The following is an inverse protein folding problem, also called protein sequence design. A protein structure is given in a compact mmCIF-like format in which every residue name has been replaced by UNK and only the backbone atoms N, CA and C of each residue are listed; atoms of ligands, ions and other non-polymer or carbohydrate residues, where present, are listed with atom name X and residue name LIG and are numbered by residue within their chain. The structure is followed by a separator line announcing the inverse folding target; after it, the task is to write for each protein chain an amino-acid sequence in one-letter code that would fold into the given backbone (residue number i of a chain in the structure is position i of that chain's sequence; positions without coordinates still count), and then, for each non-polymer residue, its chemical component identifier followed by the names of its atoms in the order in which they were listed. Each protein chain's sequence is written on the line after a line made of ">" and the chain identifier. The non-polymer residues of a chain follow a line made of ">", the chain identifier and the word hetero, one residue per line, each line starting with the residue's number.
data_IF_047366865400
#
_entry.id   IF_047366865400
#
_cell.length_a   1.000
_cell.length_b   1.000
_cell.length_c   1.000
_cell.angle_alpha   90.00
_cell.angle_beta   90.00
_cell.angle_gamma   90.00
#
_symmetry.space_group_name_H-M   'P 1'
#
loop_
_entity.id
_entity.type
_entity.pdbx_description
1 polymer ?
#
# COMPACT_ATOMS: atom_id res chain seq x y z
N UNK A 1 -14.22 -18.76 6.93
CA UNK A 1 -14.79 -18.01 5.36
C UNK A 1 -15.91 -17.14 5.87
N UNK A 2 -17.28 -17.33 6.58
CA UNK A 2 -18.21 -16.60 6.89
C UNK A 2 -18.05 -15.54 7.25
N UNK A 3 -17.00 -14.98 8.17
CA UNK A 3 -16.36 -13.94 8.99
C UNK A 3 -16.27 -12.65 7.62
N UNK A 4 -15.53 -13.17 6.47
CA UNK A 4 -14.90 -12.35 5.08
C UNK A 4 -15.97 -11.82 4.56
N UNK A 5 -16.81 -12.58 4.14
CA UNK A 5 -18.55 -12.50 3.76
C UNK A 5 -19.08 -11.43 4.48
N UNK A 6 -19.18 -12.06 5.74
CA UNK A 6 -20.05 -10.92 6.80
C UNK A 6 -19.86 -9.37 6.64
N UNK A 7 -18.27 -9.29 6.79
CA UNK A 7 -17.30 -8.00 6.81
C UNK A 7 -17.68 -7.12 5.28
N UNK A 8 -17.28 -8.34 4.28
CA UNK A 8 -17.67 -7.53 2.78
C UNK A 8 -19.15 -6.71 2.50
N UNK A 9 -20.00 -7.68 2.49
CA UNK A 9 -21.58 -7.52 2.68
C UNK A 9 -21.98 -6.38 3.35
N UNK A 10 -21.32 -6.44 4.69
CA UNK A 10 -21.77 -5.73 5.46
C UNK A 10 -21.60 -4.10 5.52
N UNK A 11 -20.23 -4.03 4.60
CA UNK A 11 -19.86 -2.65 4.24
C UNK A 11 -20.20 -2.36 2.82
N UNK A 12 -20.74 -3.62 2.00
CA UNK A 12 -21.31 -2.67 0.72
C UNK A 12 -22.54 -2.25 1.15
N UNK A 13 -23.18 -2.93 2.26
CA UNK A 13 -24.89 -2.67 2.23
C UNK A 13 -25.01 -1.02 3.01
N UNK A 14 -23.51 -0.46 3.57
CA UNK A 14 -23.74 0.80 4.41
C UNK A 14 -23.48 1.50 3.11
N UNK A 15 -22.70 1.63 2.33
CA UNK A 15 -21.98 1.93 1.39
C UNK A 15 -23.69 2.42 0.01
N UNK A 16 -24.29 1.08 -0.23
CA UNK A 16 -25.40 0.95 -0.69
C UNK A 16 -26.53 2.04 -0.62
N UNK A 17 -26.45 2.65 1.24
CA UNK A 17 -27.71 3.29 2.26
C UNK A 17 -27.52 4.46 1.87
N UNK A 18 -26.22 4.99 1.69
CA UNK A 18 -25.07 5.74 2.09
C UNK A 18 -24.96 6.83 0.08
N UNK A 19 -25.38 5.60 -0.45
CA UNK A 19 -24.44 6.42 -1.90
C UNK A 19 -25.85 7.08 -2.60
N UNK A 20 -27.02 7.13 -2.52
CA UNK A 20 -28.45 7.59 -2.93
C UNK A 20 -28.11 9.26 -2.43
N UNK A 21 -27.97 9.20 -1.00
CA UNK A 21 -27.45 10.48 -0.44
C UNK A 21 -26.02 11.25 -0.64
N UNK A 22 -25.02 10.68 -1.04
CA UNK A 22 -23.99 10.99 -1.71
C UNK A 22 -24.60 11.45 -3.41
N UNK A 23 -25.13 10.85 -4.35
CA UNK A 23 -25.62 11.20 -5.30
C UNK A 23 -26.60 12.55 -5.20
N UNK A 24 -26.96 13.09 -4.42
CA UNK A 24 -28.55 14.07 -4.22
C UNK A 24 -27.09 15.31 -3.57
N UNK A 25 -26.56 15.28 -2.76
CA UNK A 25 -25.59 16.14 -2.60
C UNK A 25 -24.72 16.54 -3.31
N UNK A 26 -23.52 15.52 -3.73
CA UNK A 26 -22.25 15.74 -4.45
C UNK A 26 -22.21 15.74 -6.34
N UNK A 27 -23.63 15.66 -6.36
CA UNK A 27 -23.95 14.81 -8.01
C UNK A 27 -22.98 13.25 -8.30
N UNK A 28 -22.98 13.13 -9.52
CA UNK A 28 -22.88 11.68 -10.13
C UNK A 28 -21.18 12.25 -9.70
N UNK A 29 -20.37 12.88 -10.47
CA UNK A 29 -19.23 13.49 -11.04
C UNK A 29 -18.57 13.38 -9.58
N UNK A 30 -18.85 14.24 -8.50
CA UNK A 30 -18.16 14.57 -7.02
C UNK A 30 -18.81 12.91 -6.65
N UNK A 31 -19.12 12.25 -7.08
CA UNK A 31 -19.59 10.95 -5.81
C UNK A 31 -18.32 9.57 -6.61
N UNK A 32 -17.67 10.08 -8.05
CA UNK A 32 -16.90 9.05 -8.09
C UNK A 32 -15.68 9.83 -7.95
N UNK A 33 -15.20 11.45 -7.83
CA UNK A 33 -14.30 11.94 -6.89
C UNK A 33 -14.09 11.61 -5.82
N UNK A 34 -14.95 11.65 -4.98
CA UNK A 34 -14.61 11.37 -4.08
C UNK A 34 -13.96 9.67 -3.43
N UNK A 35 -14.67 8.84 -4.16
CA UNK A 35 -13.81 7.43 -4.43
C UNK A 35 -13.25 7.51 -4.72
N UNK A 36 -12.74 7.94 -5.90
CA UNK A 36 -11.25 8.26 -6.81
C UNK A 36 -10.13 8.55 -5.10
N UNK A 37 -10.57 9.86 -4.71
CA UNK A 37 -10.04 10.78 -3.17
C UNK A 37 -9.69 9.37 -2.27
N UNK A 38 -11.00 8.55 -1.97
CA UNK A 38 -10.77 7.43 -0.91
C UNK A 38 -9.63 6.23 -1.50
N UNK A 39 -9.87 6.11 -2.62
CA UNK A 39 -8.59 5.22 -3.12
C UNK A 39 -6.87 5.71 -3.07
N UNK A 40 -7.08 6.98 -3.47
CA UNK A 40 -5.54 7.72 -2.62
C UNK A 40 -5.36 7.19 -1.90
N UNK A 41 -5.85 8.06 -1.15
CA UNK A 41 -5.97 7.87 0.65
C UNK A 41 -5.53 6.31 0.72
N UNK A 42 -6.57 5.21 0.28
CA UNK A 42 -5.75 4.24 0.39
C UNK A 42 -4.47 3.61 0.08
N UNK A 43 -4.27 3.78 -1.32
CA UNK A 43 -2.90 4.01 -1.76
C UNK A 43 -1.89 4.36 -0.91
N UNK A 44 -1.73 5.68 -0.27
CA UNK A 44 -1.18 5.99 0.59
C UNK A 44 -0.69 5.43 1.67
N UNK A 45 -1.85 5.08 2.52
CA UNK A 45 -1.65 4.12 3.87
C UNK A 45 -1.12 2.95 3.29
N UNK A 46 -1.72 1.84 2.03
CA UNK A 46 -1.06 0.76 1.88
C UNK A 46 0.49 0.63 1.81
N UNK A 47 1.10 2.36 0.73
CA UNK A 47 2.36 2.62 0.73
C UNK A 47 3.46 2.66 2.07
N UNK A 48 2.40 3.29 3.34
CA UNK A 48 3.42 3.34 4.43
C UNK A 48 2.99 2.25 5.02
N UNK A 49 2.17 1.65 5.52
CA UNK A 49 1.79 1.03 6.38
C UNK A 49 1.80 -0.98 6.20
N UNK A 50 2.15 -0.92 4.72
CA UNK A 50 2.21 -2.23 4.51
C UNK A 50 3.81 -2.51 3.33
N UNK A 51 4.66 -3.43 4.75
CA UNK A 51 5.75 -3.86 3.96
C UNK A 51 5.82 -4.75 3.15
N UNK A 52 6.56 -4.56 2.56
CA UNK A 52 6.75 -5.93 1.35
C UNK A 52 6.92 -6.97 1.61
N UNK A 53 6.37 -8.24 1.99
CA UNK A 53 6.22 -9.39 2.28
C UNK A 53 6.20 -10.33 0.97
N UNK A 54 6.60 -10.01 -0.27
CA UNK A 54 6.36 -11.00 -1.38
C UNK A 54 7.82 -11.59 -1.36
N UNK A 55 7.55 -12.82 -1.93
CA UNK A 55 8.79 -13.74 -1.89
C UNK A 55 9.64 -14.31 -0.70
N UNK A 56 9.20 -13.86 0.75
CA UNK A 56 10.20 -14.32 1.84
C UNK A 56 9.65 -15.05 2.59
N UNK A 57 11.11 -15.70 3.79
CA UNK A 57 10.91 -17.38 4.11
C UNK A 57 10.01 -16.46 5.40
N UNK A 58 9.56 -17.16 5.97
CA UNK A 58 8.76 -17.10 7.40
C UNK A 58 10.07 -16.96 8.80
N UNK A 59 10.83 -17.04 8.38
CA UNK A 59 12.03 -16.64 9.35
C UNK A 59 12.49 -15.14 9.27
N UNK A 60 12.93 -14.58 7.50
CA UNK A 60 12.82 -13.40 7.46
C UNK A 60 11.90 -12.58 7.40
N UNK A 61 10.63 -13.16 7.68
CA UNK A 61 8.78 -11.90 7.90
C UNK A 61 8.80 -11.62 9.46
N UNK A 62 9.64 -12.70 10.06
CA UNK A 62 9.73 -11.83 12.00
C UNK A 62 10.55 -10.98 12.16
N UNK A 63 11.95 -11.03 11.49
CA UNK A 63 12.75 -10.14 11.28
C UNK A 63 12.25 -8.84 10.79
N UNK A 64 11.77 -8.73 9.44
CA UNK A 64 10.53 -7.55 8.88
C UNK A 64 10.12 -6.91 9.93
N UNK A 65 9.06 -7.81 10.95
CA UNK A 65 8.43 -7.24 11.72
C UNK A 65 8.76 -6.88 12.66
N UNK A 66 9.64 -7.31 13.25
CA UNK A 66 10.75 -6.97 14.37
C UNK A 66 11.42 -5.59 14.19
N UNK A 67 11.23 -4.69 13.14
CA UNK A 67 11.45 -3.34 12.52
C UNK A 67 10.35 -2.86 12.84
N UNK A 68 10.82 -1.37 13.73
CA UNK A 68 9.51 -0.50 13.83
C UNK A 68 8.86 0.35 12.82
N UNK A 69 7.76 0.26 12.29
CA UNK A 69 7.27 0.81 11.53
C UNK A 69 7.73 1.92 10.92
N UNK A 70 7.98 2.93 11.67
CA UNK A 70 8.78 4.33 11.70
C UNK A 70 10.19 4.71 10.54
N UNK A 71 10.71 3.36 10.82
CA UNK A 71 12.27 3.00 10.10
C UNK A 71 12.05 2.63 8.37
N UNK A 72 10.41 1.53 8.35
CA UNK A 72 10.13 0.94 6.77
C UNK A 72 9.40 2.63 5.83
N UNK A 73 8.83 3.48 6.88
CA UNK A 73 7.90 4.58 6.11
C UNK A 73 9.18 5.68 6.02
N UNK A 74 10.08 5.66 7.04
CA UNK A 74 11.30 6.58 6.45
C UNK A 74 12.28 6.34 5.08
N UNK A 75 11.97 4.99 5.05
CA UNK A 75 12.67 4.15 3.41
C UNK A 75 12.22 4.50 2.54
N UNK A 76 10.56 4.26 2.65
CA UNK A 76 9.59 4.18 1.76
C UNK A 76 9.24 6.05 1.32
N UNK A 77 9.50 7.06 2.42
CA UNK A 77 9.56 8.23 1.92
C UNK A 77 10.52 8.83 1.56
N UNK A 78 11.92 8.33 1.95
CA UNK A 78 13.28 8.89 1.40
C UNK A 78 13.91 8.17 -0.19
N UNK A 79 13.21 6.80 -0.52
CA UNK A 79 14.34 6.18 -1.34
C UNK A 79 13.47 5.67 -2.24
N UNK A 80 12.26 5.34 -1.67
CA UNK A 80 11.22 4.96 -2.83
C UNK A 80 10.05 5.72 -3.33
N UNK A 81 9.58 6.66 -2.71
CA UNK A 81 9.35 8.03 -3.44
C UNK A 81 9.91 8.60 -4.41
N UNK A 82 11.31 9.22 -4.14
CA UNK A 82 11.82 9.88 -5.35
C UNK A 82 12.66 8.95 -6.89
N UNK A 83 12.44 7.97 -6.02
CA UNK A 83 12.40 6.43 -7.81
C UNK A 83 11.43 6.48 -8.42
N UNK A 84 10.27 6.32 -7.39
CA UNK A 84 9.24 5.87 -7.94
C UNK A 84 8.66 7.71 -8.92
N UNK A 85 8.97 8.79 -8.32
CA UNK A 85 9.00 9.73 -9.16
C UNK A 85 9.85 10.06 -10.56
N UNK A 86 11.32 9.59 -10.26
CA UNK A 86 11.86 9.58 -11.41
C UNK A 86 11.20 8.52 -12.25
N UNK A 87 11.31 7.33 -11.62
CA UNK A 87 10.81 6.72 -12.77
C UNK A 87 9.41 6.20 -13.90
N UNK A 88 8.62 6.46 -12.93
CA UNK A 88 7.09 7.25 -13.67
C UNK A 88 6.91 8.45 -14.13
N UNK A 89 7.04 9.44 -13.47
CA UNK A 89 6.96 11.09 -13.63
C UNK A 89 7.70 11.19 -14.92
N UNK A 90 9.33 11.11 -14.68
CA UNK A 90 10.27 11.91 -15.43
C UNK A 90 10.46 10.80 -16.08
N UNK A 91 10.22 9.23 -16.58
CA UNK A 91 10.22 7.99 -17.26
C UNK A 91 11.82 7.82 -17.50
N UNK A 92 12.89 7.92 -16.24
CA UNK A 92 13.77 7.77 -16.24
C UNK A 92 14.17 6.25 -16.08
N UNK A 93 14.38 5.01 -17.24
CA UNK A 93 14.19 3.99 -16.90
C UNK A 93 15.37 2.95 -16.63
N UNK A 94 16.49 4.08 -15.98
CA UNK A 94 17.65 3.62 -14.97
C UNK A 94 17.88 3.87 -14.08
N UNK A 95 16.84 4.59 -13.03
CA UNK A 95 16.39 4.47 -11.67
C UNK A 95 17.00 3.23 -10.98
N UNK A 96 18.01 2.66 -10.37
CA UNK A 96 18.29 1.71 -9.57
C UNK A 96 17.77 1.65 -8.24
N UNK A 97 16.71 1.08 -7.55
CA UNK A 97 16.42 0.87 -6.21
C UNK A 97 17.35 0.12 -5.32
N UNK A 98 18.26 0.56 -4.45
CA UNK A 98 19.01 0.20 -4.01
C UNK A 98 18.55 -0.86 -2.63
N UNK A 99 18.34 -2.47 -2.60
CA UNK A 99 17.70 -3.06 -1.91
C UNK A 99 17.77 -2.96 -0.19
N UNK A 100 16.76 -1.98 0.53
CA UNK A 100 17.23 -2.04 1.99
C UNK A 100 17.50 -3.03 2.50
N UNK A 101 17.49 -4.60 2.48
CA UNK A 101 17.78 -5.65 2.68
C UNK A 101 18.95 -6.47 1.78
N UNK A 102 20.38 -5.96 2.50
CA UNK A 102 21.44 -7.20 1.73
C UNK A 102 21.70 -8.18 2.71
N UNK A 103 21.18 -9.17 1.91
CA UNK A 103 20.80 -10.91 2.53
C UNK A 103 22.35 -11.05 2.29
N UNK A 104 23.55 -10.79 2.55
CA UNK A 104 24.81 -11.30 2.39
C UNK A 104 25.09 -11.95 3.33
N UNK A 105 24.37 -13.20 4.32
CA UNK A 105 25.23 -13.60 5.09
C UNK A 105 24.33 -15.14 5.09
N UNK A 106 23.51 -15.43 4.29
CA UNK A 106 22.65 -16.93 4.36
C UNK A 106 23.09 -18.28 3.02
N UNK A 107 23.59 -17.26 1.98
CA UNK A 107 24.39 -18.29 0.90
C UNK A 107 26.02 -18.34 0.98
N UNK A 108 26.33 -18.21 2.33
CA UNK A 108 27.93 -18.61 1.92
C UNK A 108 27.51 -19.68 3.31
N UNK A 109 26.87 -20.81 3.36
CA UNK A 109 26.68 -21.91 3.80
C UNK A 109 25.62 -22.79 3.87
N UNK A 110 25.68 -22.77 2.66
CA UNK A 110 24.98 -24.37 1.99
C UNK A 110 26.03 -25.24 0.81
#
# INVERSE_FOLDING_TARGET
>A
MAWAVATCLGWAAVLGITFPRMLHAMTPTGAFGFYAGLNVIALVMIFFWVPETKQRTLEELDYIFAVPTRTHMRYQLRQVLPWWIKRYVLFQKNARLEPLYKFDHVTATS
#
